data_IF_026297266974
#
_entry.id   IF_026297266974
#
_cell.length_a   1.000
_cell.length_b   1.000
_cell.length_c   1.000
_cell.angle_alpha   90.00
_cell.angle_beta   90.00
_cell.angle_gamma   90.00
#
_symmetry.space_group_name_H-M   'P 1'
#
loop_
_entity.id
_entity.type
_entity.pdbx_description
1 polymer ?
#
# COMPACT_ATOMS: atom_id res chain seq x y z
N UNK A 1 13.93 -58.98 31.10
CA UNK A 1 13.63 -57.41 31.91
C UNK A 1 15.11 -56.81 31.26
N UNK A 2 14.99 -55.70 30.40
CA UNK A 2 13.93 -54.37 30.49
C UNK A 2 13.98 -53.55 28.42
N UNK A 3 12.80 -53.54 28.33
CA UNK A 3 12.74 -52.24 27.08
C UNK A 3 13.20 -51.55 27.48
N UNK A 4 13.97 -51.07 26.59
CA UNK A 4 14.47 -49.49 26.87
C UNK A 4 13.36 -48.98 25.92
N UNK A 5 12.60 -47.96 26.19
CA UNK A 5 12.22 -46.77 26.28
C UNK A 5 13.29 -45.33 25.72
N UNK A 6 12.41 -44.86 24.74
CA UNK A 6 12.66 -43.36 23.99
C UNK A 6 12.33 -42.71 24.65
N UNK A 7 12.55 -41.44 25.39
CA UNK A 7 12.01 -40.63 26.05
C UNK A 7 12.39 -39.32 24.86
N UNK A 8 10.86 -38.95 24.43
CA UNK A 8 11.34 -38.16 23.57
C UNK A 8 11.50 -36.72 24.36
N UNK A 9 12.04 -35.63 24.00
CA UNK A 9 12.19 -34.27 25.01
C UNK A 9 10.90 -34.08 25.08
N UNK A 10 10.63 -33.69 25.95
CA UNK A 10 9.53 -32.07 26.55
C UNK A 10 9.88 -31.50 25.22
N UNK A 11 8.53 -31.40 24.77
CA UNK A 11 8.42 -29.56 23.86
C UNK A 11 8.12 -28.89 24.81
N UNK A 12 9.23 -27.74 25.04
CA UNK A 12 9.14 -26.62 25.51
C UNK A 12 8.09 -26.08 24.69
N UNK A 13 7.03 -25.70 25.30
CA UNK A 13 5.44 -25.22 24.81
C UNK A 13 5.93 -23.21 24.75
N UNK A 14 6.98 -23.25 24.11
CA UNK A 14 7.11 -21.71 23.69
C UNK A 14 5.55 -20.81 23.09
N UNK A 15 5.27 -20.40 23.91
CA UNK A 15 4.30 -19.54 23.87
C UNK A 15 4.42 -18.55 22.79
N UNK A 16 4.18 -18.48 21.82
CA UNK A 16 4.21 -17.50 20.49
C UNK A 16 3.10 -16.22 21.27
N UNK A 17 3.76 -15.96 21.68
CA UNK A 17 3.05 -14.62 22.15
C UNK A 17 3.09 -13.69 21.20
N UNK A 18 1.99 -13.99 20.27
CA UNK A 18 1.66 -12.96 18.62
C UNK A 18 1.76 -11.26 20.15
N UNK A 19 2.54 -10.70 19.33
CA UNK A 19 2.54 -9.19 20.01
C UNK A 19 1.64 -8.70 19.34
N UNK A 20 0.50 -8.27 20.12
CA UNK A 20 -0.55 -7.69 19.90
C UNK A 20 -0.61 -6.55 19.33
N UNK A 21 -0.78 -6.29 17.71
CA UNK A 21 -0.50 -5.01 17.01
C UNK A 21 -1.48 -3.86 17.11
N UNK A 22 -1.06 -2.91 17.19
CA UNK A 22 -2.08 -1.70 17.33
C UNK A 22 -2.79 -1.37 16.42
N UNK A 23 -4.11 -2.06 16.31
CA UNK A 23 -5.28 -1.75 15.28
C UNK A 23 -6.19 -0.44 15.79
N UNK A 24 -5.96 0.32 16.75
CA UNK A 24 -6.98 1.24 16.71
C UNK A 24 -7.38 2.44 15.63
N UNK A 25 -6.67 2.58 14.84
CA UNK A 25 -7.31 3.28 13.40
C UNK A 25 -8.38 2.19 12.92
N UNK A 26 -9.08 2.57 12.73
CA UNK A 26 -10.09 1.49 11.79
C UNK A 26 -9.38 1.42 10.02
N UNK A 27 -10.35 0.98 9.71
CA UNK A 27 -9.88 0.58 7.56
C UNK A 27 -10.55 2.21 6.98
N UNK A 28 -11.31 2.78 7.08
CA UNK A 28 -11.58 4.41 6.64
C UNK A 28 -10.31 5.13 6.92
N UNK A 29 -10.13 5.59 8.32
CA UNK A 29 -8.73 5.89 9.28
C UNK A 29 -7.79 5.83 8.40
N UNK A 30 -7.27 4.59 8.43
CA UNK A 30 -5.88 4.47 7.79
C UNK A 30 -6.42 4.76 6.15
N UNK A 31 -6.96 4.47 5.32
CA UNK A 31 -7.14 4.79 4.19
C UNK A 31 -7.11 6.48 3.94
N UNK A 32 -7.83 6.94 4.84
CA UNK A 32 -8.10 8.58 4.64
C UNK A 32 -6.74 9.23 5.19
N UNK A 33 -6.03 8.73 6.43
CA UNK A 33 -5.16 9.27 7.22
C UNK A 33 -3.90 8.98 6.81
N UNK A 34 -3.71 7.84 6.19
CA UNK A 34 -2.29 7.23 5.86
C UNK A 34 -1.94 7.15 4.46
N UNK A 35 -3.12 6.29 3.89
CA UNK A 35 -2.76 5.71 2.39
C UNK A 35 -2.94 6.85 1.08
N UNK A 36 -4.22 7.61 1.49
CA UNK A 36 -4.67 8.27 0.39
C UNK A 36 -3.78 9.57 0.53
N UNK A 37 -3.54 10.04 1.63
CA UNK A 37 -2.16 11.47 1.53
C UNK A 37 -0.92 11.01 0.90
N UNK A 38 -0.14 10.13 1.00
CA UNK A 38 0.97 9.49 0.43
C UNK A 38 0.82 9.37 -0.89
N UNK A 39 -0.63 8.63 -1.83
CA UNK A 39 -0.87 8.01 -2.51
C UNK A 39 -1.13 9.60 -3.65
N UNK A 40 -1.79 10.31 -3.29
CA UNK A 40 -2.10 11.89 -3.80
C UNK A 40 -0.80 12.65 -3.95
N UNK A 41 0.59 12.58 -3.21
CA UNK A 41 1.65 12.84 -3.36
C UNK A 41 2.42 12.51 -4.43
N UNK A 42 2.04 11.39 -4.37
CA UNK A 42 2.60 10.14 -5.88
C UNK A 42 1.82 10.64 -7.30
N UNK A 43 0.60 11.09 -7.18
CA UNK A 43 0.00 11.56 -7.96
C UNK A 43 0.20 12.78 -8.65
N UNK A 44 0.23 13.83 -7.77
CA UNK A 44 0.54 15.21 -7.95
C UNK A 44 1.90 15.85 -8.19
N UNK A 45 3.06 14.66 -8.36
CA UNK A 45 4.67 14.83 -8.42
C UNK A 45 4.62 13.43 -9.82
N UNK A 46 3.50 13.47 -10.46
CA UNK A 46 3.91 12.49 -11.42
C UNK A 46 3.19 12.65 -12.80
N UNK A 47 3.92 13.03 -13.92
CA UNK A 47 3.01 12.97 -15.45
C UNK A 47 2.97 14.62 -15.79
N UNK A 48 1.29 14.67 -16.27
CA UNK A 48 1.18 16.06 -16.99
C UNK A 48 0.27 16.58 -16.63
N UNK A 49 -0.35 17.90 -16.59
CA UNK A 49 -1.76 18.53 -16.36
C UNK A 49 -1.87 19.28 -17.73
N UNK A 50 -2.90 19.52 -17.89
CA UNK A 50 -3.26 20.52 -19.24
C UNK A 50 -4.31 21.53 -18.47
N UNK A 51 -4.04 22.56 -18.32
CA UNK A 51 -4.36 23.60 -18.27
C UNK A 51 -4.35 25.02 -19.13
N UNK A 52 -5.11 26.48 -18.87
CA UNK A 52 -5.08 27.01 -20.11
C UNK A 52 -3.83 27.59 -20.57
N UNK A 53 -2.90 27.84 -19.91
CA UNK A 53 -1.46 28.39 -20.12
C UNK A 53 -1.12 26.78 -21.03
N UNK A 54 -1.01 25.47 -21.16
CA UNK A 54 -0.62 24.46 -21.84
C UNK A 54 -0.49 23.34 -20.80
N UNK A 55 0.78 22.53 -21.40
CA UNK A 55 1.11 21.56 -20.07
C UNK A 55 1.73 21.92 -19.32
N UNK A 56 1.57 21.34 -18.16
CA UNK A 56 2.69 21.61 -17.28
C UNK A 56 3.10 20.01 -16.58
N UNK A 57 4.19 20.37 -16.44
CA UNK A 57 5.15 19.02 -16.13
C UNK A 57 4.79 19.09 -14.32
N UNK A 58 4.58 17.86 -13.87
CA UNK A 58 4.22 17.71 -12.42
C UNK A 58 5.59 17.14 -11.54
N UNK A 59 6.62 16.74 -12.54
CA UNK A 59 8.04 15.73 -11.36
C UNK A 59 8.56 16.46 -10.47
N UNK A 60 9.28 16.02 -9.47
CA UNK A 60 10.04 17.23 -9.09
C UNK A 60 11.22 17.26 -9.95
N UNK A 61 11.52 18.78 -9.40
CA UNK A 61 12.64 19.43 -10.33
C UNK A 61 14.13 19.26 -9.29
N UNK A 62 14.18 18.74 -7.93
CA UNK A 62 14.99 18.71 -7.30
C UNK A 62 15.17 18.05 -6.55
N UNK A 63 16.96 17.25 -5.86
CA UNK A 63 17.26 15.95 -5.30
C UNK A 63 16.48 16.06 -3.98
N UNK A 64 15.87 16.60 -3.17
CA UNK A 64 14.99 17.29 -1.96
C UNK A 64 13.63 16.86 -2.43
N UNK A 65 13.18 17.14 -3.37
CA UNK A 65 11.30 16.44 -4.19
C UNK A 65 11.90 15.29 -4.33
N UNK A 66 12.20 14.73 -5.51
CA UNK A 66 12.18 13.60 -5.07
C UNK A 66 13.28 12.55 -3.73
N UNK A 67 13.58 12.73 -3.00
CA UNK A 67 13.29 12.36 -1.82
C UNK A 67 12.33 12.57 -1.00
N UNK A 68 11.67 13.43 -0.95
CA UNK A 68 9.99 13.65 -0.32
C UNK A 68 9.10 12.49 -1.15
N UNK A 69 9.14 12.71 -2.27
CA UNK A 69 8.11 11.68 -3.32
C UNK A 69 8.71 10.24 -2.60
N UNK A 70 9.78 10.04 -2.87
CA UNK A 70 10.36 8.53 -2.19
C UNK A 70 9.98 8.17 -0.89
N UNK A 71 10.02 9.47 0.30
CA UNK A 71 9.57 8.65 1.20
C UNK A 71 7.92 8.22 1.35
N UNK A 72 6.96 9.13 0.47
CA UNK A 72 5.81 9.23 0.51
C UNK A 72 5.77 7.43 -0.83
N UNK A 73 6.23 7.22 -1.06
CA UNK A 73 6.27 5.66 -1.46
C UNK A 73 6.75 4.56 -0.53
N UNK A 74 7.80 5.08 0.10
CA UNK A 74 7.59 4.37 1.26
C UNK A 74 6.52 3.87 2.51
N UNK A 75 5.91 5.01 2.04
CA UNK A 75 4.45 5.15 3.19
C UNK A 75 3.68 3.89 2.54
N UNK A 76 3.50 3.93 1.12
CA UNK A 76 2.32 3.44 0.31
C UNK A 76 2.85 1.79 0.37
N UNK A 77 4.22 1.58 0.62
CA UNK A 77 5.06 0.10 0.63
C UNK A 77 4.27 -0.39 1.99
N UNK A 78 4.41 0.16 3.37
CA UNK A 78 4.38 -0.30 4.76
C UNK A 78 3.05 -0.49 4.76
N UNK A 79 1.99 0.48 3.58
CA UNK A 79 0.49 0.73 4.04
C UNK A 79 -0.11 -0.71 3.66
N UNK A 80 0.52 -0.98 2.63
CA UNK A 80 0.04 -2.64 2.14
C UNK A 80 0.78 -3.60 3.33
N UNK A 81 1.47 -3.63 4.19
CA UNK A 81 1.74 -4.16 5.31
C UNK A 81 0.89 -4.31 6.23
N UNK A 82 0.17 -3.14 6.29
CA UNK A 82 -0.25 -2.83 7.66
C UNK A 82 -1.95 -2.97 7.34
N UNK A 83 -2.48 -3.47 5.99
CA UNK A 83 -3.78 -3.80 5.21
C UNK A 83 -3.57 -5.10 5.63
N UNK A 84 -2.96 -6.08 5.71
CA UNK A 84 -2.42 -7.20 6.15
C UNK A 84 -2.37 -7.73 7.48
N UNK A 85 -2.18 -6.88 8.08
CA UNK A 85 -2.06 -6.88 9.70
C UNK A 85 -3.22 -8.22 9.93
N UNK A 86 -3.21 -9.23 11.21
CA UNK A 86 -4.13 -10.28 11.65
C UNK A 86 -5.23 -8.49 12.72
N UNK A 87 -6.38 -8.63 12.23
CA UNK A 87 -7.54 -7.85 12.82
C UNK A 87 -8.00 -6.93 12.00
N UNK A 88 -7.23 -6.58 10.74
CA UNK A 88 -7.47 -5.75 9.98
C UNK A 88 -7.60 -6.53 8.57
N UNK A 89 -7.56 -7.72 7.95
CA UNK A 89 -7.41 -8.05 7.03
C UNK A 89 -9.37 -8.75 7.14
N UNK A 90 -9.67 -8.37 5.91
CA UNK A 90 -11.03 -8.68 5.79
C UNK A 90 -11.40 -10.45 5.30
N UNK A 91 -10.11 -10.94 4.65
CA UNK A 91 -9.89 -12.25 4.47
C UNK A 91 -8.06 -12.84 4.55
N UNK A 92 -7.81 -13.83 3.72
CA UNK A 92 -6.89 -14.04 3.63
C UNK A 92 -6.39 -14.55 2.15
N UNK A 93 -7.33 -14.58 1.10
CA UNK A 93 -6.87 -14.71 0.05
C UNK A 93 -6.88 -13.08 -1.00
N UNK A 94 -8.34 -12.74 -1.38
CA UNK A 94 -7.96 -11.66 -2.76
C UNK A 94 -7.19 -10.34 -1.66
N UNK A 95 -7.84 -10.24 -0.72
CA UNK A 95 -7.58 -9.10 0.28
C UNK A 95 -5.84 -9.45 0.25
N UNK A 96 -5.51 -10.43 0.68
CA UNK A 96 -3.71 -10.53 0.98
C UNK A 96 -3.09 -10.29 -0.30
N UNK A 97 -3.76 -10.96 -1.49
CA UNK A 97 -2.99 -10.02 -2.74
C UNK A 97 -2.34 -9.05 -2.99
N UNK A 98 -3.97 -8.21 -2.82
CA UNK A 98 -4.06 -6.84 -3.43
C UNK A 98 -3.38 -5.56 -2.37
N UNK A 99 -3.27 -6.00 -1.05
CA UNK A 99 -2.52 -5.39 0.22
C UNK A 99 -0.53 -5.78 -0.45
N UNK A 100 -0.49 -6.72 -0.90
CA UNK A 100 0.58 -7.05 -1.33
C UNK A 100 1.13 -6.77 -2.88
N UNK A 101 0.40 -6.01 -3.65
CA UNK A 101 0.20 -5.84 -4.64
C UNK A 101 0.35 -4.59 -4.49
N UNK A 102 -0.10 -3.50 -3.34
CA UNK A 102 -0.25 -2.39 -2.82
C UNK A 102 1.62 -2.05 -2.49
N UNK A 103 1.75 -3.14 -1.64
CA UNK A 103 3.43 -2.75 -1.53
C UNK A 103 3.91 -2.83 -2.21
N UNK A 104 4.21 -3.79 -3.49
CA UNK A 104 4.92 -3.71 -4.89
C UNK A 104 5.11 -2.43 -5.17
N UNK A 105 3.66 -2.12 -5.58
CA UNK A 105 3.03 -0.89 -6.64
C UNK A 105 4.19 0.20 -6.02
N UNK A 106 4.26 0.38 -4.14
CA UNK A 106 5.15 1.58 -3.93
C UNK A 106 6.48 1.17 -3.72
N UNK A 107 6.98 0.09 -3.62
CA UNK A 107 8.53 -0.43 -4.14
C UNK A 107 8.79 0.38 -5.84
N UNK A 108 7.93 0.24 -6.67
CA UNK A 108 8.80 0.35 -7.63
C UNK A 108 8.19 1.77 -7.97
N UNK A 109 7.29 2.77 -6.88
CA UNK A 109 7.72 3.79 -7.42
C UNK A 109 8.32 4.59 -6.46
N UNK A 110 9.01 4.19 -4.92
CA UNK A 110 10.00 4.44 -4.29
C UNK A 110 11.60 4.39 -5.25
N UNK A 111 11.84 3.04 -5.94
CA UNK A 111 13.20 2.86 -6.56
C UNK A 111 13.07 3.98 -7.70
N UNK A 112 11.93 4.02 -8.56
CA UNK A 112 11.90 5.13 -9.81
C UNK A 112 12.10 6.41 -9.19
N UNK A 113 11.93 6.87 -8.12
CA UNK A 113 11.91 8.04 -7.70
C UNK A 113 13.64 8.23 -6.98
N UNK A 114 14.58 7.29 -6.39
CA UNK A 114 15.23 7.19 -6.25
C UNK A 114 16.23 7.15 -7.22
N UNK A 115 16.26 6.64 -8.52
CA UNK A 115 16.77 6.66 -9.77
C UNK A 115 15.90 8.08 -10.40
N UNK A 116 15.16 9.22 -10.19
CA UNK A 116 14.63 10.03 -10.73
C UNK A 116 14.32 9.94 -12.03
N UNK A 117 13.63 8.71 -12.56
CA UNK A 117 13.02 8.34 -13.38
C UNK A 117 11.79 8.54 -13.71
N UNK A 118 11.55 9.37 -14.24
CA UNK A 118 9.89 9.70 -14.33
C UNK A 118 9.01 8.98 -15.48
N UNK A 119 9.34 8.54 -16.03
CA UNK A 119 8.54 7.45 -17.11
C UNK A 119 8.33 6.23 -15.73
N UNK A 120 9.22 5.50 -15.24
CA UNK A 120 9.09 4.47 -14.20
C UNK A 120 8.51 5.22 -12.78
N UNK A 121 8.16 6.28 -12.72
CA UNK A 121 7.75 6.87 -11.53
C UNK A 121 6.06 6.80 -12.02
N UNK A 122 5.81 7.87 -13.65
CA UNK A 122 4.52 7.53 -13.82
C UNK A 122 3.50 6.00 -14.12
N UNK A 123 4.44 4.86 -14.24
CA UNK A 123 3.98 3.46 -14.46
C UNK A 123 3.29 2.87 -13.18
N UNK A 124 4.67 3.55 -12.23
CA UNK A 124 4.11 2.87 -10.74
C UNK A 124 2.63 3.59 -10.25
N UNK A 125 2.63 4.82 -10.57
CA UNK A 125 1.37 5.55 -10.35
C UNK A 125 0.59 5.29 -10.69
N UNK A 126 0.40 4.43 -12.09
CA UNK A 126 -0.66 3.89 -12.65
C UNK A 126 -0.83 2.51 -12.49
N UNK A 127 0.02 1.36 -11.84
CA UNK A 127 -0.05 0.09 -11.39
C UNK A 127 -0.85 0.46 -9.92
N UNK A 128 -0.41 1.17 -9.00
CA UNK A 128 -0.74 2.15 -7.76
C UNK A 128 -2.54 2.35 -7.86
N UNK A 129 -2.81 2.58 -8.99
CA UNK A 129 -4.17 3.03 -9.53
C UNK A 129 -4.92 1.67 -9.63
N UNK A 130 -4.31 0.87 -10.50
CA UNK A 130 -4.89 -0.49 -10.98
C UNK A 130 -5.11 -1.38 -9.52
N UNK A 131 -4.77 -0.96 -8.88
CA UNK A 131 -4.33 -1.88 -7.47
C UNK A 131 -5.58 -1.74 -6.81
N UNK A 132 -5.59 -0.56 -6.24
CA UNK A 132 -7.03 0.59 -5.81
C UNK A 132 -8.04 -0.09 -6.35
N UNK A 133 -8.21 0.54 -7.54
CA UNK A 133 -9.37 0.17 -8.40
C UNK A 133 -9.81 -1.31 -7.67
N UNK A 134 -9.42 -2.38 -8.20
CA UNK A 134 -9.35 -3.66 -8.24
C UNK A 134 -9.79 -4.12 -6.66
N UNK A 135 -8.81 -3.63 -5.54
CA UNK A 135 -9.50 -4.09 -4.32
C UNK A 135 -10.51 -3.09 -3.87
N UNK A 136 -10.97 -2.07 -4.44
CA UNK A 136 -12.06 -1.46 -4.12
C UNK A 136 -13.69 -1.97 -4.68
N UNK A 137 -13.48 -2.20 -6.44
CA UNK A 137 -14.19 -3.10 -6.68
C UNK A 137 -14.38 -4.53 -5.91
N UNK A 138 -13.51 -5.22 -5.08
CA UNK A 138 -14.03 -6.29 -4.44
C UNK A 138 -14.40 -6.02 -3.47
N UNK A 139 -13.98 -5.30 -2.03
CA UNK A 139 -14.62 -4.93 -1.01
C UNK A 139 -15.11 -3.43 -0.71
N UNK A 140 -14.88 -2.47 -1.58
CA UNK A 140 -16.11 -1.30 -1.21
C UNK A 140 -16.22 -0.83 -3.01
N UNK A 141 -17.09 -1.42 -3.23
CA UNK A 141 -17.15 -0.65 -4.93
C UNK A 141 -17.75 0.59 -4.56
N UNK A 142 -18.90 1.32 -3.72
CA UNK A 142 -19.21 2.06 -3.55
C UNK A 142 -18.12 3.27 -3.70
N UNK A 143 -17.11 3.31 -3.26
CA UNK A 143 -16.23 4.43 -3.03
C UNK A 143 -15.56 4.41 -4.87
N UNK A 144 -15.86 3.54 -5.77
CA UNK A 144 -15.68 4.23 -7.02
C UNK A 144 -17.13 4.53 -7.85
N UNK A 145 -17.87 4.35 -7.28
CA UNK A 145 -19.12 4.85 -7.90
C UNK A 145 -19.92 6.04 -7.30
N UNK A 146 -18.98 7.09 -6.39
CA UNK A 146 -19.15 7.89 -5.55
C UNK A 146 -19.45 8.88 -6.60
N UNK A 147 -19.13 9.05 -7.60
CA UNK A 147 -19.29 10.15 -8.28
C UNK A 147 -20.66 9.99 -9.76
N UNK A 148 -21.15 8.81 -9.67
CA UNK A 148 -22.32 8.77 -10.86
C UNK A 148 -23.30 8.45 -10.04
N UNK A 149 -24.01 8.55 -8.75
CA UNK A 149 -24.95 8.78 -7.77
C UNK A 149 -25.22 10.80 -7.31
N UNK A 150 -23.95 11.30 -8.07
CA UNK A 150 -24.13 12.55 -7.22
C UNK A 150 -24.74 13.28 -8.87
N UNK A 151 -25.10 12.66 -9.94
CA UNK A 151 -25.51 12.90 -11.08
C UNK A 151 -26.97 12.69 -11.26
N UNK A 152 -27.81 12.27 -10.39
CA UNK A 152 -28.72 11.61 -10.47
C UNK A 152 -30.12 13.21 -9.68
#
# INVERSE_FOLDING_TARGET
VLLTGCSSPEEDSVSTASSAYNTELDMTEIMSLVLEPASDILWSSGGWVLDASGYEELYPTTDDGWAYVRSQAAIVVESGNMLALPGRAEDNDAWMIYSQGLSEAGVLAMEAAAAQDQEAFFQAGAQLYSVCTACHQAYNPDILNRFDEAAD
#
